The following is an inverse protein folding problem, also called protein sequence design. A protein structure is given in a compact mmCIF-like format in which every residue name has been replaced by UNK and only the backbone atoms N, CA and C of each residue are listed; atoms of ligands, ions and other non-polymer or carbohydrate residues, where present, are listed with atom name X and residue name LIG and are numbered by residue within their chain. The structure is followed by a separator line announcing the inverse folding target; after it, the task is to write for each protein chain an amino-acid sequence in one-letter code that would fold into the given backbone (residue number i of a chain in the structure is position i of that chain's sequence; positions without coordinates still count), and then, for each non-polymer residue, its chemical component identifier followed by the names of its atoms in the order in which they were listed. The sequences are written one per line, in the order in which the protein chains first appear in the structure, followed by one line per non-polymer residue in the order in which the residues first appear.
data_IF_654997542502
#
_entry.id   IF_654997542502
#
_cell.length_a   1.000
_cell.length_b   1.000
_cell.length_c   1.000
_cell.angle_alpha   90.00
_cell.angle_beta   90.00
_cell.angle_gamma   90.00
#
_symmetry.space_group_name_H-M   'P 1'
#
loop_
_entity.id
_entity.type
_entity.pdbx_description
1 polymer ?
#
# COMPACT_ATOMS: atom_id res chain seq x y z
N UNK A 1 12.97 -51.04 -2.32
CA UNK A 1 12.56 -50.48 -1.15
C UNK A 1 12.76 -49.04 -1.51
N UNK A 2 12.08 -47.99 -2.23
CA UNK A 2 12.13 -46.83 -2.39
C UNK A 2 11.88 -45.48 -1.59
N UNK A 3 12.07 -45.24 -0.68
CA UNK A 3 12.01 -44.36 0.17
C UNK A 3 10.96 -43.25 -0.54
N UNK A 4 9.56 -42.46 -0.16
CA UNK A 4 8.81 -41.97 -0.25
C UNK A 4 9.44 -40.72 0.36
N UNK A 5 10.23 -39.91 -0.69
CA UNK A 5 10.43 -37.94 -0.37
C UNK A 5 8.52 -37.43 0.30
N UNK A 6 8.56 -37.69 1.19
CA UNK A 6 7.49 -36.93 1.53
C UNK A 6 7.57 -35.19 1.59
N UNK A 7 7.38 -34.69 0.09
CA UNK A 7 7.93 -33.06 0.36
C UNK A 7 6.68 -32.08 1.34
N UNK A 8 7.98 -31.57 2.42
CA UNK A 8 7.31 -30.89 3.01
C UNK A 8 7.07 -29.61 2.41
N UNK A 9 5.62 -29.00 2.83
CA UNK A 9 5.39 -28.08 1.74
C UNK A 9 6.52 -26.63 3.24
N UNK A 10 7.67 -26.65 2.29
CA UNK A 10 8.46 -25.19 3.04
C UNK A 10 7.33 -24.09 3.20
N UNK A 11 6.85 -23.71 4.05
CA UNK A 11 5.67 -22.49 4.07
C UNK A 11 7.44 -21.43 4.42
N UNK A 12 7.72 -21.04 3.76
CA UNK A 12 8.57 -19.72 3.64
C UNK A 12 8.01 -18.38 4.22
N UNK A 13 8.06 -18.27 5.60
CA UNK A 13 7.75 -16.71 6.01
C UNK A 13 7.79 -15.57 5.44
N UNK A 14 7.54 -14.56 5.69
CA UNK A 14 7.17 -13.12 4.61
C UNK A 14 8.56 -12.38 5.07
N UNK A 15 9.82 -12.91 4.83
CA UNK A 15 11.49 -12.30 4.91
C UNK A 15 11.54 -11.62 3.54
N UNK A 16 10.72 -11.77 2.70
CA UNK A 16 11.32 -10.98 1.09
C UNK A 16 11.57 -10.02 0.88
N UNK A 17 11.77 -9.55 -0.22
CA UNK A 17 11.44 -7.89 -0.74
C UNK A 17 10.65 -7.21 -0.58
N UNK A 18 9.51 -7.58 -0.75
CA UNK A 18 8.23 -6.90 -0.38
C UNK A 18 7.73 -6.65 1.07
N UNK A 19 8.00 -7.70 1.83
CA UNK A 19 8.38 -7.53 3.73
C UNK A 19 8.79 -6.24 3.76
N UNK A 20 10.37 -6.22 3.25
CA UNK A 20 11.00 -5.54 3.51
C UNK A 20 10.63 -4.02 2.80
N UNK A 21 10.08 -3.35 1.71
CA UNK A 21 9.75 -2.30 1.25
C UNK A 21 8.55 -2.08 2.25
N UNK A 22 7.66 -2.72 2.45
CA UNK A 22 6.38 -2.88 3.01
C UNK A 22 6.74 -2.15 4.55
N UNK A 23 7.86 -2.56 5.57
CA UNK A 23 8.21 -2.18 6.53
C UNK A 23 8.82 -1.17 6.16
N UNK A 24 9.75 -0.52 5.52
CA UNK A 24 10.36 0.32 5.42
C UNK A 24 9.62 1.87 5.20
N UNK A 25 8.65 1.56 4.23
CA UNK A 25 7.40 2.85 3.37
C UNK A 25 6.64 2.79 5.04
N UNK A 26 6.27 2.14 5.76
CA UNK A 26 5.57 2.10 6.97
C UNK A 26 6.09 2.69 8.05
N UNK A 27 7.24 2.63 8.34
CA UNK A 27 8.29 3.55 9.00
C UNK A 27 8.34 5.13 8.66
N UNK A 28 8.60 5.20 7.69
CA UNK A 28 9.12 6.20 6.71
C UNK A 28 7.62 7.19 6.90
N UNK A 29 6.88 6.54 6.86
CA UNK A 29 5.39 7.05 7.01
C UNK A 29 4.95 7.67 8.13
N UNK A 30 5.10 6.55 9.26
CA UNK A 30 5.17 7.30 10.94
C UNK A 30 6.29 8.35 10.86
N UNK A 31 7.50 8.24 10.37
CA UNK A 31 8.68 9.46 10.61
C UNK A 31 8.03 10.81 10.02
N UNK A 32 7.44 10.80 8.89
CA UNK A 32 6.74 12.61 8.05
C UNK A 32 5.73 12.43 9.36
N UNK A 33 4.63 11.48 9.11
CA UNK A 33 3.36 12.03 10.08
C UNK A 33 4.04 12.84 11.48
N UNK A 34 5.12 12.27 12.18
CA UNK A 34 5.40 13.43 13.51
C UNK A 34 5.19 15.01 13.15
N UNK A 35 5.74 15.08 11.66
CA UNK A 35 5.44 16.54 11.62
C UNK A 35 3.66 17.36 11.24
N UNK A 36 2.76 16.28 11.06
CA UNK A 36 1.43 16.74 11.85
C UNK A 36 1.23 16.89 12.74
N UNK A 37 1.67 16.98 13.71
CA UNK A 37 1.45 17.14 14.96
C UNK A 37 0.93 18.63 14.94
N UNK A 38 0.07 19.32 15.59
CA UNK A 38 -0.83 20.87 15.01
C UNK A 38 -0.86 21.18 13.94
N UNK A 39 -0.83 20.52 12.93
CA UNK A 39 -1.47 20.49 11.58
C UNK A 39 -2.67 19.64 11.25
N UNK A 40 -3.40 18.91 12.09
CA UNK A 40 -4.57 17.97 11.60
C UNK A 40 -5.28 18.29 10.32
N UNK A 41 -5.77 19.70 10.83
CA UNK A 41 -7.18 20.31 10.25
C UNK A 41 -6.76 21.35 9.34
N UNK A 42 -5.28 21.35 8.75
CA UNK A 42 -4.31 22.15 7.73
C UNK A 42 -5.13 21.13 6.52
N UNK A 43 -5.00 22.33 5.48
CA UNK A 43 -5.04 21.27 3.86
C UNK A 43 -4.18 20.32 3.66
N UNK A 44 -4.43 18.85 3.08
CA UNK A 44 -4.05 17.42 3.58
C UNK A 44 -4.06 17.43 1.40
N UNK A 45 -4.72 16.41 0.85
CA UNK A 45 -5.03 16.23 -0.39
C UNK A 45 -5.71 16.04 -1.08
N UNK A 46 -6.65 17.36 -1.68
CA UNK A 46 -7.49 17.44 -2.32
C UNK A 46 -8.55 17.79 -1.41
N UNK A 47 -9.44 17.41 -1.02
CA UNK A 47 -10.66 17.84 0.11
C UNK A 47 -10.17 17.51 1.15
N UNK A 48 -9.07 16.21 1.46
CA UNK A 48 -8.84 16.09 2.87
C UNK A 48 -7.94 16.99 3.24
N UNK A 49 -8.14 16.96 4.80
CA UNK A 49 -7.42 17.81 5.98
C UNK A 49 -6.09 16.53 6.10
N UNK A 50 -4.95 17.32 6.50
CA UNK A 50 -3.85 16.32 6.90
C UNK A 50 -4.34 15.06 7.54
N UNK A 51 -5.39 15.09 8.61
CA UNK A 51 -5.47 14.30 9.45
C UNK A 51 -6.66 12.93 8.75
N UNK A 52 -7.16 13.44 7.66
CA UNK A 52 -7.80 12.49 6.74
C UNK A 52 -6.70 11.73 5.89
N UNK A 53 -5.61 12.16 5.58
CA UNK A 53 -4.64 11.86 4.51
C UNK A 53 -3.71 10.67 5.70
N UNK A 54 -3.34 11.29 6.92
CA UNK A 54 -3.44 10.26 7.82
C UNK A 54 -4.12 9.00 7.71
N UNK A 55 -5.64 9.14 8.10
CA UNK A 55 -6.12 8.21 8.26
C UNK A 55 -6.32 7.33 6.85
N UNK A 56 -6.48 7.84 5.62
CA UNK A 56 -6.88 7.48 4.39
C UNK A 56 -5.14 6.66 3.91
N UNK A 57 -4.03 6.92 4.52
CA UNK A 57 -2.97 6.46 4.49
C UNK A 57 -2.73 5.32 5.48
N UNK A 58 -3.03 5.32 6.97
CA UNK A 58 -3.14 4.37 7.50
C UNK A 58 -3.93 2.82 7.37
N UNK A 59 -4.70 2.82 6.47
CA UNK A 59 -5.48 1.86 5.84
C UNK A 59 -4.64 1.03 5.11
N UNK A 60 -3.49 1.28 4.71
CA UNK A 60 -2.71 0.61 4.24
C UNK A 60 -2.44 -0.65 5.08
N UNK A 61 -2.28 -0.28 6.69
CA UNK A 61 -1.76 -0.99 7.63
C UNK A 61 -2.87 -1.83 8.20
N UNK A 62 -4.14 -1.06 8.52
CA UNK A 62 -4.89 -1.77 8.89
C UNK A 62 -5.98 -2.78 8.14
N UNK A 63 -5.99 -3.01 6.66
CA UNK A 63 -6.56 -3.36 5.82
C UNK A 63 -5.46 -4.91 6.27
N UNK A 64 -4.30 -4.87 5.99
CA UNK A 64 -3.03 -5.82 5.62
C UNK A 64 -3.39 -6.57 7.51
N UNK A 65 -3.80 -5.63 8.48
CA UNK A 65 -4.15 -6.53 9.81
C UNK A 65 -5.44 -7.32 9.95
N UNK A 66 -6.42 -6.64 9.18
CA UNK A 66 -7.86 -7.02 9.33
C UNK A 66 -8.01 -8.42 8.48
N UNK A 67 -7.30 -8.39 7.07
CA UNK A 67 -6.93 -9.74 6.39
C UNK A 67 -6.24 -10.51 6.84
N UNK A 68 -5.41 -10.43 7.70
CA UNK A 68 -4.58 -11.48 8.09
C UNK A 68 -5.08 -11.91 9.40
N UNK A 69 -5.95 -11.45 10.19
CA UNK A 69 -7.16 -11.77 11.45
C UNK A 69 -7.91 -12.51 10.55
N UNK A 70 -8.57 -12.35 9.81
CA UNK A 70 -9.35 -13.43 9.36
C UNK A 70 -9.04 -14.61 7.80
N UNK A 71 -7.50 -14.47 7.73
CA UNK A 71 -6.94 -15.95 7.14
C UNK A 71 -7.24 -17.15 8.27
N UNK A 72 -8.12 -17.85 8.01
CA UNK A 72 -8.42 -19.06 8.25
C UNK A 72 -8.34 -20.16 8.11
N UNK A 73 -8.54 -20.05 7.02
CA UNK A 73 -8.21 -21.33 5.52
C UNK A 73 -7.53 -21.12 4.37
N UNK A 74 -6.58 -21.34 4.24
CA UNK A 74 -5.49 -21.21 3.03
C UNK A 74 -5.63 -21.92 1.99
N UNK A 75 -6.95 -22.39 2.06
CA UNK A 75 -7.24 -23.49 1.01
C UNK A 75 -8.10 -22.53 -0.20
N UNK A 76 -7.93 -22.94 -1.47
CA UNK A 76 -8.79 -21.08 -2.48
C UNK A 76 -8.14 -21.53 -3.65
N UNK A 77 -8.53 -20.86 -4.50
CA UNK A 77 -8.20 -20.18 -5.62
C UNK A 77 -7.67 -18.71 -5.58
N UNK A 78 -6.32 -19.00 -6.25
CA UNK A 78 -5.88 -17.33 -6.36
C UNK A 78 -6.76 -16.63 -7.78
N UNK A 79 -7.40 -15.82 -7.42
CA UNK A 79 -8.39 -14.99 -8.27
C UNK A 79 -7.10 -13.69 -8.88
N UNK A 80 -6.52 -12.48 -8.25
CA UNK A 80 -5.43 -11.85 -8.44
C UNK A 80 -4.28 -12.30 -8.16
N UNK A 81 -3.53 -12.32 -9.46
CA UNK A 81 -2.37 -13.01 -9.20
C UNK A 81 -0.70 -11.56 -9.07
N UNK A 82 -1.21 -10.58 -8.80
CA UNK A 82 -0.23 -9.37 -7.96
C UNK A 82 -0.75 -8.58 -8.13
N UNK A 83 -0.19 -7.26 -7.70
CA UNK A 83 -0.40 -5.84 -7.34
C UNK A 83 -1.42 -5.43 -8.48
N UNK A 84 -0.97 -5.41 -9.97
CA UNK A 84 -1.16 -4.89 -11.29
C UNK A 84 -2.42 -5.56 -11.93
N UNK A 85 -3.02 -6.85 -11.17
CA UNK A 85 -4.28 -7.11 -11.71
C UNK A 85 -4.96 -7.00 -10.23
N UNK A 86 -4.69 -6.31 -8.87
CA UNK A 86 -5.44 -5.56 -8.01
C UNK A 86 -5.97 -4.40 -8.92
N UNK A 87 -5.47 -3.84 -8.55
CA UNK A 87 -5.27 -2.32 -9.16
C UNK A 87 -6.36 -2.14 -10.20
N UNK A 88 -6.38 -3.28 -11.63
CA UNK A 88 -6.70 -3.18 -12.36
C UNK A 88 -9.00 -3.36 -11.84
N UNK A 89 -8.77 -4.60 -11.20
CA UNK A 89 -10.24 -5.30 -10.62
C UNK A 89 -10.77 -4.14 -10.04
N UNK A 90 -9.96 -2.88 -9.31
CA UNK A 90 -10.70 -2.05 -8.26
C UNK A 90 -10.95 -0.94 -9.03
N UNK A 91 -10.58 -0.39 -10.30
CA UNK A 91 -10.54 0.64 -11.12
C UNK A 91 -11.99 1.40 -11.03
N UNK A 92 -13.06 0.69 -10.92
CA UNK A 92 -13.93 1.25 -10.81
C UNK A 92 -14.44 2.02 -9.77
N UNK A 93 -14.30 0.92 -8.16
CA UNK A 93 -14.05 1.76 -7.01
C UNK A 93 -13.26 3.19 -6.90
N UNK A 94 -12.15 3.09 -7.40
CA UNK A 94 -11.14 4.18 -7.89
C UNK A 94 -12.04 5.05 -7.83
N UNK A 95 -13.03 5.06 -9.18
CA UNK A 95 -13.43 5.57 -10.20
C UNK A 95 -14.29 6.70 -8.78
N UNK A 96 -15.21 6.33 -7.62
CA UNK A 96 -15.74 7.12 -7.19
C UNK A 96 -15.53 7.95 -5.65
N UNK A 97 -15.01 8.86 -6.68
CA UNK A 97 -14.31 9.90 -5.42
C UNK A 97 -14.82 10.54 -4.38
N UNK A 98 -16.33 10.03 -4.29
CA UNK A 98 -16.73 11.03 -3.16
C UNK A 98 -16.49 9.68 -1.76
N UNK A 99 -17.12 8.43 -2.73
CA UNK A 99 -16.73 7.47 -1.55
C UNK A 99 -15.08 7.50 -0.93
N UNK A 100 -14.10 7.54 -1.68
CA UNK A 100 -13.09 7.36 -1.66
C UNK A 100 -13.13 8.99 -0.24
N UNK A 101 -13.28 9.85 -0.64
CA UNK A 101 -12.86 11.05 0.04
C UNK A 101 -13.64 10.75 1.37
N UNK A 102 -14.82 9.82 1.39
CA UNK A 102 -15.53 9.63 3.13
C UNK A 102 -14.91 8.54 3.59
N UNK A 103 -14.30 7.70 2.65
CA UNK A 103 -13.10 6.72 3.58
C UNK A 103 -12.34 7.28 4.21
N UNK A 104 -11.40 8.08 3.38
CA UNK A 104 -10.74 9.00 3.86
C UNK A 104 -10.98 9.60 5.43
N UNK A 105 -12.24 10.38 5.37
CA UNK A 105 -12.48 11.27 6.59
C UNK A 105 -13.03 10.18 7.53
N UNK A 106 -13.52 8.87 7.21
CA UNK A 106 -14.13 8.07 8.74
C UNK A 106 -12.64 7.61 8.88
N UNK A 107 -11.23 7.28 8.14
CA UNK A 107 -10.34 6.48 8.66
C UNK A 107 -9.23 7.49 9.47
N UNK A 108 -9.32 9.26 9.34
CA UNK A 108 -9.59 9.99 9.85
C UNK A 108 -10.00 10.13 11.27
N UNK A 109 -10.81 9.89 11.16
CA UNK A 109 -11.51 10.10 13.20
C UNK A 109 -11.50 8.89 13.80
N UNK A 110 -11.06 8.14 12.96
CA UNK A 110 -10.52 6.63 13.93
C UNK A 110 -9.51 6.51 14.49
N UNK A 111 -8.60 7.59 13.95
CA UNK A 111 -7.47 7.65 14.78
C UNK A 111 -7.47 8.15 15.41
N UNK A 112 -8.15 8.32 16.39
CA UNK A 112 -8.66 8.99 17.92
C UNK A 112 -8.35 10.43 18.10
N UNK A 113 -8.03 10.54 19.79
CA UNK A 113 -7.39 11.83 20.62
C UNK A 113 -6.43 11.74 19.92
N UNK A 114 -5.10 11.04 19.93
CA UNK A 114 -3.86 10.51 19.66
C UNK A 114 -3.38 9.76 18.23
N UNK A 115 -3.42 10.51 17.34
CA UNK A 115 -3.12 9.76 16.24
C UNK A 115 -2.05 9.27 16.27
N UNK A 116 -1.12 10.02 16.69
CA UNK A 116 0.58 9.48 16.29
C UNK A 116 0.60 8.14 17.60
N UNK A 117 -0.30 8.57 18.23
CA UNK A 117 0.32 7.16 19.56
C UNK A 117 -0.41 5.69 18.44
N UNK A 118 -1.82 5.95 18.29
CA UNK A 118 -2.62 5.13 17.15
C UNK A 118 -1.83 4.78 15.89
N UNK A 119 -0.87 5.25 14.88
CA UNK A 119 -0.04 5.16 14.12
C UNK A 119 1.14 4.80 14.49
N UNK A 120 1.82 4.86 15.47
CA UNK A 120 3.31 3.86 16.36
C UNK A 120 3.01 3.09 16.45
N UNK A 121 1.49 2.45 16.78
CA UNK A 121 1.41 1.62 16.77
C UNK A 121 1.16 0.37 16.14
N UNK A 122 0.50 0.89 14.70
CA UNK A 122 -0.07 -0.03 13.63
C UNK A 122 1.12 -0.30 13.32
N UNK A 123 2.35 0.82 13.06
CA UNK A 123 3.89 0.49 12.55
C UNK A 123 4.46 -0.37 13.03
N UNK A 124 4.18 -0.52 14.90
CA UNK A 124 5.28 -1.62 15.56
C UNK A 124 4.54 -3.10 15.00
N UNK A 125 3.16 -2.82 15.19
CA UNK A 125 2.71 -4.72 15.23
C UNK A 125 2.70 -5.17 13.24
N UNK A 126 1.79 -4.10 12.60
CA UNK A 126 1.77 -4.77 10.91
C UNK A 126 2.77 -5.30 10.55
N UNK A 127 3.91 -4.52 10.63
CA UNK A 127 5.12 -5.10 10.10
C UNK A 127 5.45 -6.76 10.28
N UNK A 128 5.44 -6.89 11.77
CA UNK A 128 5.62 -7.85 13.06
C UNK A 128 4.90 -9.09 12.18
N UNK A 129 3.55 -8.58 12.27
CA UNK A 129 2.54 -9.86 12.04
C UNK A 129 2.88 -10.17 10.27
N UNK A 130 2.93 -9.46 9.59
CA UNK A 130 3.38 -10.09 8.26
C UNK A 130 4.72 -10.88 8.19
N UNK A 131 5.68 -10.59 8.61
CA UNK A 131 6.67 -11.25 8.73
C UNK A 131 6.48 -12.68 9.65
N UNK A 132 5.74 -12.78 10.12
CA UNK A 132 5.27 -13.67 11.00
C UNK A 132 4.22 -14.97 10.16
N UNK A 133 3.86 -14.19 8.66
CA UNK A 133 3.19 -15.11 8.53
C UNK A 133 3.60 -15.45 6.96
N UNK A 134 3.14 -16.90 6.56
CA UNK A 134 3.66 -17.49 5.27
C UNK A 134 3.69 -16.51 4.14
N UNK A 135 4.88 -16.23 3.22
CA UNK A 135 4.34 -15.51 1.90
C UNK A 135 2.73 -15.72 0.89
N UNK A 136 2.75 -17.11 1.24
CA UNK A 136 1.86 -17.95 0.64
C UNK A 136 0.74 -17.35 1.15
N UNK A 137 0.71 -17.61 2.36
CA UNK A 137 -0.91 -17.23 3.18
C UNK A 137 -1.95 -16.31 1.71
N UNK A 138 -3.36 -16.45 2.28
CA UNK A 138 -4.61 -16.14 1.37
C UNK A 138 -4.85 -14.66 1.79
N UNK A 139 -5.06 -13.67 1.40
CA UNK A 139 -5.57 -12.57 1.72
C UNK A 139 -6.73 -12.00 0.85
N UNK A 140 -8.07 -12.30 1.31
CA UNK A 140 -9.46 -12.24 0.52
C UNK A 140 -9.66 -10.52 0.50
N UNK A 141 -9.90 -10.11 -0.34
CA UNK A 141 -9.99 -8.74 -0.35
C UNK A 141 -11.49 -8.60 -1.17
N UNK A 142 -12.29 -7.54 -0.99
CA UNK A 142 -13.62 -7.46 -1.94
C UNK A 142 -13.09 -7.57 -3.04
N UNK A 143 -12.72 -7.66 -4.01
CA UNK A 143 -12.34 -7.62 -5.22
C UNK A 143 -11.92 -9.19 -5.58
N UNK A 144 -11.19 -9.60 -4.99
CA UNK A 144 -10.91 -11.65 -5.10
C UNK A 144 -9.63 -11.86 -4.10
N UNK A 145 -9.21 -13.02 -4.32
CA UNK A 145 -8.27 -13.55 -2.96
C UNK A 145 -7.06 -13.72 -3.92
N UNK A 146 -6.03 -13.27 -3.26
CA UNK A 146 -4.62 -13.10 -3.40
C UNK A 146 -3.50 -13.57 -2.58
N UNK A 147 -2.43 -14.26 -2.83
CA UNK A 147 -1.08 -14.23 -2.00
C UNK A 147 -0.47 -12.79 -1.31
N UNK A 148 -0.47 -13.23 0.00
CA UNK A 148 0.21 -11.97 0.99
C UNK A 148 1.53 -11.05 -0.01
N UNK A 149 2.22 -12.19 -0.73
CA UNK A 149 3.09 -11.18 -1.46
C UNK A 149 2.70 -10.57 -2.61
N UNK A 150 1.33 -11.06 -3.17
CA UNK A 150 1.37 -10.14 -4.14
C UNK A 150 0.39 -9.32 -3.74
N UNK A 151 -0.03 -9.25 -2.59
CA UNK A 151 -0.87 -7.98 -1.86
C UNK A 151 -0.07 -6.70 -1.34
N UNK A 152 1.08 -7.54 -0.90
CA UNK A 152 1.76 -6.35 0.03
C UNK A 152 2.41 -5.09 -1.01
N UNK A 153 2.83 -4.95 -1.89
CA UNK A 153 3.03 -4.36 -3.07
C UNK A 153 2.01 -3.19 -3.17
N UNK A 154 0.58 -3.53 -3.22
CA UNK A 154 -0.40 -2.28 -3.33
C UNK A 154 -0.50 -1.19 -2.06
N UNK A 155 0.16 -2.21 -0.81
CA UNK A 155 0.30 -1.37 0.05
C UNK A 155 1.41 -0.65 0.63
N UNK A 156 2.43 -0.95 0.19
CA UNK A 156 3.47 -0.33 -0.41
C UNK A 156 3.24 0.73 -1.02
N UNK A 157 2.65 0.40 -2.19
CA UNK A 157 2.10 1.69 -3.61
C UNK A 157 1.67 2.93 -2.17
N UNK A 158 0.61 2.78 -1.59
CA UNK A 158 -0.06 3.63 -0.84
C UNK A 158 0.54 4.33 -0.08
N UNK A 159 1.47 3.30 1.05
CA UNK A 159 2.46 4.11 1.72
C UNK A 159 3.34 5.62 1.00
N UNK A 160 4.09 4.73 0.29
CA UNK A 160 4.57 5.75 -0.45
C UNK A 160 4.43 6.78 -1.21
N UNK A 161 3.21 6.87 -2.03
CA UNK A 161 3.00 8.31 -2.62
C UNK A 161 2.23 8.81 -1.49
N UNK A 162 1.38 8.37 -0.41
CA UNK A 162 0.60 9.17 0.40
C UNK A 162 1.50 10.13 1.19
N UNK A 163 2.90 9.12 1.30
CA UNK A 163 3.70 9.68 2.52
C UNK A 163 4.45 10.67 1.74
N UNK A 164 4.51 11.19 0.24
CA UNK A 164 4.83 11.86 -0.69
C UNK A 164 3.83 13.29 -0.55
N UNK A 165 2.45 12.57 -0.56
CA UNK A 165 1.84 13.65 -0.76
C UNK A 165 1.81 14.56 0.50
N UNK A 166 1.72 13.86 1.97
CA UNK A 166 1.82 14.18 3.57
C UNK A 166 2.93 15.27 3.43
N UNK A 167 3.83 14.82 3.05
CA UNK A 167 5.26 15.49 2.62
C UNK A 167 5.25 16.87 2.45
N UNK A 168 4.34 17.01 0.85
CA UNK A 168 3.87 17.91 0.66
C UNK A 168 2.97 18.96 1.06
N UNK A 169 2.02 18.34 1.44
CA UNK A 169 1.05 19.26 2.46
C UNK A 169 1.67 20.03 3.51
N UNK A 170 2.93 18.94 4.15
CA UNK A 170 3.59 19.64 5.48
C UNK A 170 4.83 20.65 5.64
N UNK A 171 4.87 20.77 4.06
CA UNK A 171 6.27 21.48 3.32
C UNK A 171 7.56 20.45 4.14
N UNK A 172 7.76 19.43 4.22
CA UNK A 172 8.87 18.25 5.04
C UNK A 172 9.06 17.71 3.65
N UNK A 173 10.52 17.57 3.64
CA UNK A 173 11.19 16.01 3.04
C UNK A 173 10.24 14.69 2.97
N UNK A 174 9.73 14.17 1.58
CA UNK A 174 9.55 12.49 1.82
C UNK A 174 10.33 12.12 2.13
N UNK A 175 11.84 11.98 1.47
CA UNK A 175 13.07 10.94 1.94
C UNK A 175 12.17 9.18 1.83
N UNK A 176 12.14 9.09 1.03
CA UNK A 176 11.05 7.68 0.59
C UNK A 176 12.06 6.59 0.61
N UNK A 177 12.51 5.68 1.50
CA UNK A 177 12.98 4.98 1.30
C UNK A 177 13.09 4.24 -0.14
N UNK A 178 14.52 3.62 -0.58
CA UNK A 178 14.96 2.97 -1.85
C UNK A 178 14.17 1.81 -2.31
N UNK A 179 14.14 1.25 -1.71
CA UNK A 179 13.37 -0.36 -1.50
C UNK A 179 11.43 -0.48 -1.72
N UNK A 180 11.05 0.99 -1.35
CA UNK A 180 9.45 1.10 -1.39
C UNK A 180 9.36 2.12 -2.29
N UNK A 181 10.63 2.99 -2.69
CA UNK A 181 10.01 3.89 -4.64
C UNK A 181 10.24 2.47 -5.44
N UNK A 182 11.57 1.74 -5.59
CA UNK A 182 11.52 0.74 -6.34
C UNK A 182 10.31 -0.25 -6.66
N UNK A 183 9.65 -0.91 -5.47
CA UNK A 183 8.63 -1.59 -5.43
C UNK A 183 7.13 -0.73 -6.13
N UNK A 184 7.22 0.37 -5.56
CA UNK A 184 6.18 1.33 -6.23
C UNK A 184 6.06 1.83 -7.85
N UNK A 185 7.28 2.02 -8.10
CA UNK A 185 7.75 2.19 -9.69
C UNK A 185 7.18 1.15 -10.39
N UNK A 186 7.78 -0.36 -9.83
CA UNK A 186 7.69 -1.73 -10.22
C UNK A 186 6.08 -2.07 -10.89
N UNK A 187 5.23 -1.43 -10.04
CA UNK A 187 3.87 -0.90 -9.72
C UNK A 187 3.10 -0.24 -11.03
N UNK A 188 3.29 0.98 -10.63
CA UNK A 188 3.42 1.74 -11.29
C UNK A 188 3.41 1.26 -12.96
N UNK A 189 4.95 0.98 -13.11
CA UNK A 189 5.28 0.55 -14.39
C UNK A 189 4.63 -0.67 -15.34
N UNK A 190 3.96 -1.74 -14.40
CA UNK A 190 2.69 -2.95 -14.56
C UNK A 190 1.78 -2.01 -15.12
N UNK A 191 1.52 -1.32 -14.45
CA UNK A 191 -0.31 -0.07 -14.73
C UNK A 191 -0.24 0.56 -16.38
N UNK A 192 1.09 0.83 -16.13
CA UNK A 192 1.08 2.06 -17.66
C UNK A 192 1.14 0.98 -18.68
N UNK A 193 2.17 -0.55 -18.38
CA UNK A 193 2.04 -0.98 -19.64
C UNK A 193 0.91 -2.15 -20.01
N UNK A 194 -0.32 -2.41 -18.83
CA UNK A 194 -0.88 -3.07 -18.96
C UNK A 194 -2.12 -2.21 -19.65
N UNK A 195 -2.56 -0.74 -19.65
CA UNK A 195 -3.10 0.18 -19.73
C UNK A 195 -2.77 0.77 -21.02
N UNK A 196 -1.18 0.28 -21.66
CA UNK A 196 -1.15 1.01 -23.14
C UNK A 196 -0.36 2.44 -22.60
N UNK A 197 -0.48 2.93 -21.77
CA UNK A 197 0.24 4.30 -21.40
C UNK A 197 1.72 4.26 -21.32
N UNK A 198 2.72 3.54 -21.15
CA UNK A 198 4.05 3.65 -20.86
C UNK A 198 4.89 4.31 -22.07
N UNK A 199 4.75 4.09 -22.88
CA UNK A 199 5.70 5.18 -23.80
C UNK A 199 5.63 6.33 -23.50
N UNK A 200 4.35 7.03 -23.35
CA UNK A 200 4.09 8.52 -22.93
C UNK A 200 4.60 8.75 -21.30
N UNK A 201 4.65 7.42 -20.35
CA UNK A 201 5.64 7.40 -18.86
C UNK A 201 7.33 7.04 -19.24
N UNK A 202 7.60 6.63 -19.69
CA UNK A 202 8.88 5.88 -20.11
C UNK A 202 9.71 7.64 -21.05
N UNK A 203 9.10 8.61 -21.78
CA UNK A 203 9.48 9.26 -22.27
C UNK A 203 9.75 11.06 -21.46
N UNK A 204 8.61 10.83 -20.63
CA UNK A 204 8.45 11.54 -19.27
C UNK A 204 10.07 11.62 -18.24
N UNK A 205 10.11 10.59 -17.85
CA UNK A 205 11.02 9.96 -16.70
C UNK A 205 12.33 9.96 -17.48
N UNK A 206 12.51 9.91 -18.25
CA UNK A 206 14.25 10.18 -19.68
C UNK A 206 14.25 11.66 -20.33
N UNK A 207 13.26 12.41 -20.00
CA UNK A 207 13.27 14.33 -20.16
C UNK A 207 12.92 14.50 -21.29
N UNK A 208 12.49 13.55 -22.11
CA UNK A 208 11.98 13.44 -23.65
C UNK A 208 10.90 14.40 -23.80
N UNK A 209 9.96 14.02 -23.24
CA UNK A 209 8.59 14.82 -23.18
C UNK A 209 7.50 14.96 -22.20
N UNK A 210 7.05 15.91 -22.04
CA UNK A 210 6.22 16.12 -20.53
C UNK A 210 5.32 14.89 -20.73
N UNK A 211 4.52 14.44 -19.37
CA UNK A 211 3.52 13.70 -19.51
C UNK A 211 2.49 14.64 -20.45
N UNK A 212 1.43 13.73 -20.49
CA UNK A 212 0.32 14.62 -21.33
C UNK A 212 -0.92 14.81 -19.75
N UNK A 213 -1.11 16.37 -20.28
CA UNK A 213 -2.34 16.66 -18.81
C UNK A 213 -3.37 15.56 -18.12
N UNK A 214 -3.69 15.59 -17.22
CA UNK A 214 -4.55 14.65 -16.38
C UNK A 214 -3.81 13.00 -16.43
N UNK A 215 -2.78 12.80 -16.93
CA UNK A 215 -1.81 11.12 -17.09
C UNK A 215 -1.71 10.92 -15.33
N UNK A 216 -2.57 9.71 -15.54
CA UNK A 216 -2.84 8.88 -14.30
C UNK A 216 -2.52 7.30 -14.85
N UNK A 217 -2.03 6.69 -13.20
CA UNK A 217 -2.47 4.58 -13.98
C UNK A 217 -3.43 4.15 -13.13
N UNK A 218 -3.56 5.45 -12.08
CA UNK A 218 -4.71 4.76 -10.80
C UNK A 218 -6.05 6.06 -10.74
#
# INVERSE_FOLDING_TARGET
MRAVNTGGCNTELMDGPAARAFDSAARRFLEVSASATGHYDSPGLGEWSVRDLLGHTSRSLTTVETYLDVAGDDSGPVDLVDAVAYYLAIAGALADTAAVAQRGRAAGAALGEDPMATLSALVARVPEQVRATPATALVRTPFGTMTLQGYLPTRTLELTVHTCDLAAALGVSADVPHDAVAETFAVIGGLAAAQGTAPAALLALTGRLPLPAGYSVL
#
